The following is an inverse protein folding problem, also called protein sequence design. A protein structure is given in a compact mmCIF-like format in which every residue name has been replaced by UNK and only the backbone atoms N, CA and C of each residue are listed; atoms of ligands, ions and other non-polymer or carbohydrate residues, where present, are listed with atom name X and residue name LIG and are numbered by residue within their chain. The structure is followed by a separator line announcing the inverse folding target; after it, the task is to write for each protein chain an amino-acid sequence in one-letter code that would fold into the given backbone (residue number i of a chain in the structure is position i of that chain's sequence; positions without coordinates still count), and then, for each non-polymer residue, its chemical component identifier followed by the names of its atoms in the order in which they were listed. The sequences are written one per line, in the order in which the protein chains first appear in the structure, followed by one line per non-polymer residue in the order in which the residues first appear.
data_IF_820174021426
#
_entry.id   IF_820174021426
#
_cell.length_a   1.000
_cell.length_b   1.000
_cell.length_c   1.000
_cell.angle_alpha   90.00
_cell.angle_beta   90.00
_cell.angle_gamma   90.00
#
_symmetry.space_group_name_H-M   'P 1'
#
loop_
_entity.id
_entity.type
_entity.pdbx_description
1 polymer ?
#
# COMPACT_ATOMS: atom_id res chain seq x y z
N UNK A 1 -2.03 -15.83 -9.30
CA UNK A 1 -1.03 -14.86 -10.08
C UNK A 1 0.65 -15.26 -9.26
N UNK A 2 0.25 -16.50 -8.84
CA UNK A 2 1.48 -17.10 -7.70
C UNK A 2 2.65 -17.93 -8.99
N UNK A 3 3.64 -17.35 -8.84
CA UNK A 3 4.29 -17.67 -9.11
C UNK A 3 5.77 -18.52 -8.52
N UNK A 4 5.53 -17.70 -7.47
CA UNK A 4 6.23 -18.38 -6.22
C UNK A 4 5.82 -18.44 -5.34
N UNK A 5 6.72 -19.17 -3.88
CA UNK A 5 6.36 -18.61 -2.46
C UNK A 5 6.90 -17.56 -1.82
N UNK A 6 6.32 -16.10 -1.92
CA UNK A 6 6.86 -15.06 -1.04
C UNK A 6 6.42 -15.06 -0.05
N UNK A 7 7.67 -15.55 0.91
CA UNK A 7 7.71 -15.14 2.23
C UNK A 7 7.38 -13.19 2.79
N UNK A 8 7.37 -12.46 1.93
CA UNK A 8 7.27 -10.97 2.17
C UNK A 8 7.01 -10.16 1.21
N UNK A 9 5.61 -9.54 1.26
CA UNK A 9 5.09 -8.24 0.11
C UNK A 9 6.01 -7.17 0.41
N UNK A 10 6.84 -6.02 -0.51
CA UNK A 10 6.56 -5.18 -0.29
C UNK A 10 5.71 -4.43 -0.91
N UNK A 11 4.87 -3.33 -0.84
CA UNK A 11 4.21 -2.22 -1.85
C UNK A 11 4.99 -0.67 -1.41
N UNK A 12 5.20 -0.35 -2.69
CA UNK A 12 6.51 0.37 -2.35
C UNK A 12 6.29 1.78 -4.04
N UNK A 13 5.82 2.73 -3.69
CA UNK A 13 5.74 3.65 -4.29
C UNK A 13 6.84 3.83 -5.23
N UNK A 14 6.37 3.87 -6.75
CA UNK A 14 7.93 4.19 -7.69
C UNK A 14 8.28 5.17 -7.49
N UNK A 15 8.18 6.45 -7.11
CA UNK A 15 9.21 7.51 -6.64
C UNK A 15 9.67 7.42 -5.71
N UNK A 16 9.64 6.40 -4.92
CA UNK A 16 10.77 6.72 -3.01
C UNK A 16 11.86 5.94 -3.12
N UNK A 17 13.06 6.40 -3.67
CA UNK A 17 14.19 5.70 -3.34
C UNK A 17 14.43 5.66 -1.32
N UNK A 18 15.12 4.41 -1.42
CA UNK A 18 15.68 4.51 -0.25
C UNK A 18 16.97 5.25 -0.20
N UNK A 19 17.36 6.13 1.29
CA UNK A 19 18.97 6.31 1.55
C UNK A 19 20.05 5.91 1.99
N UNK A 20 19.72 4.95 2.35
CA UNK A 20 20.53 4.05 3.36
C UNK A 20 20.22 2.57 3.27
N UNK A 21 21.14 1.76 2.55
CA UNK A 21 20.79 0.06 2.55
C UNK A 21 20.95 -0.79 3.98
N UNK A 22 21.25 -0.23 4.97
CA UNK A 22 20.74 -0.95 6.03
C UNK A 22 18.79 -0.63 6.58
N UNK A 23 18.54 -0.39 5.72
CA UNK A 23 17.02 -0.23 5.72
C UNK A 23 16.43 -1.37 4.89
N UNK A 24 16.68 -2.48 5.43
CA UNK A 24 16.77 -3.77 4.59
C UNK A 24 15.28 -3.97 4.19
N UNK A 25 15.35 -4.46 2.55
CA UNK A 25 14.12 -4.67 2.06
C UNK A 25 13.43 -5.91 2.81
N UNK A 26 13.29 -6.55 4.05
CA UNK A 26 12.24 -7.68 4.37
C UNK A 26 11.34 -7.15 5.41
N UNK A 27 10.55 -8.43 5.96
CA UNK A 27 9.56 -8.37 6.91
C UNK A 27 9.81 -8.22 8.30
N UNK A 28 8.98 -7.56 8.96
CA UNK A 28 9.50 -7.53 10.33
C UNK A 28 8.48 -8.83 10.66
N UNK A 29 8.31 -8.89 12.54
CA UNK A 29 7.08 -10.09 13.13
C UNK A 29 5.86 -9.19 12.96
N UNK A 30 5.47 -7.88 12.69
CA UNK A 30 5.03 -6.89 12.58
C UNK A 30 4.63 -6.07 10.91
N UNK A 31 3.65 -5.58 10.51
CA UNK A 31 3.47 -4.86 9.27
C UNK A 31 4.78 -3.77 9.52
N UNK A 32 5.75 -3.65 8.29
CA UNK A 32 7.05 -2.61 8.63
C UNK A 32 6.55 -1.25 7.14
N UNK A 33 6.46 -0.50 8.33
CA UNK A 33 6.39 1.29 7.40
C UNK A 33 7.97 1.55 7.25
N UNK A 34 8.38 1.05 6.19
CA UNK A 34 10.15 1.79 5.77
C UNK A 34 10.23 2.81 5.54
N UNK A 35 9.87 3.90 4.97
CA UNK A 35 9.37 5.13 4.71
C UNK A 35 9.20 6.57 5.89
N UNK A 36 9.79 5.81 6.63
CA UNK A 36 9.57 6.77 7.89
C UNK A 36 9.92 7.92 7.85
N UNK A 37 10.69 8.78 7.06
CA UNK A 37 11.82 9.85 6.99
C UNK A 37 11.67 10.02 5.80
N UNK A 38 10.71 10.79 4.96
CA UNK A 38 10.55 11.62 3.44
C UNK A 38 11.01 12.74 3.85
N UNK A 39 12.12 13.18 2.16
CA UNK A 39 12.61 14.29 1.89
C UNK A 39 11.24 15.50 1.86
N UNK A 40 10.03 14.82 0.74
CA UNK A 40 8.91 15.92 0.77
C UNK A 40 8.49 16.15 1.94
N UNK A 41 8.65 15.41 3.29
CA UNK A 41 7.88 15.52 4.77
C UNK A 41 9.27 16.51 5.74
N UNK A 42 10.43 17.15 5.00
CA UNK A 42 11.55 17.76 5.93
C UNK A 42 12.54 16.01 6.70
N UNK A 43 11.72 14.88 6.20
CA UNK A 43 12.57 13.66 7.55
C UNK A 43 12.18 13.72 8.52
N UNK A 44 10.84 14.06 8.17
CA UNK A 44 9.60 13.71 9.55
C UNK A 44 8.65 12.99 9.25
N UNK A 45 8.29 12.08 10.16
CA UNK A 45 6.90 11.42 10.05
C UNK A 45 5.99 12.48 10.35
N UNK A 46 4.90 12.60 9.43
CA UNK A 46 3.81 13.35 9.61
C UNK A 46 2.82 13.04 10.55
N UNK A 47 2.79 12.01 11.22
CA UNK A 47 1.73 11.72 12.17
C UNK A 47 2.31 9.96 12.53
N UNK A 48 1.86 9.92 13.58
CA UNK A 48 2.02 8.03 14.59
C UNK A 48 1.77 7.32 13.69
N UNK A 49 0.45 7.28 13.41
CA UNK A 49 0.03 6.06 12.88
C UNK A 49 -0.17 6.04 10.99
N UNK A 50 1.05 7.64 10.24
CA UNK A 50 0.96 7.47 9.26
C UNK A 50 1.78 5.93 8.24
N UNK A 51 1.21 5.46 7.69
CA UNK A 51 1.58 4.03 6.64
C UNK A 51 2.25 3.86 5.24
N UNK A 52 2.15 5.50 4.77
CA UNK A 52 2.40 5.15 3.38
C UNK A 52 3.41 5.27 2.72
N UNK A 53 3.76 5.78 1.54
CA UNK A 53 4.99 5.07 0.72
C UNK A 53 5.25 3.90 0.65
N UNK A 54 6.15 3.62 1.69
CA UNK A 54 7.06 1.90 1.10
C UNK A 54 6.66 1.42 2.55
N UNK A 55 5.75 0.31 2.58
CA UNK A 55 5.16 -0.78 3.72
C UNK A 55 5.73 -2.44 3.39
N UNK A 56 6.18 -2.86 4.45
CA UNK A 56 6.35 -4.53 3.94
C UNK A 56 4.92 -5.23 5.04
N UNK A 57 4.37 -6.17 4.63
CA UNK A 57 3.63 -7.35 5.49
C UNK A 57 4.39 -8.78 4.77
N UNK A 58 4.28 -9.70 5.67
CA UNK A 58 4.17 -11.34 5.59
C UNK A 58 2.82 -11.45 5.13
N UNK A 59 3.15 -12.51 4.15
CA UNK A 59 1.41 -12.89 3.70
C UNK A 59 0.55 -13.17 4.61
N UNK A 60 0.45 -14.03 6.13
CA UNK A 60 -0.36 -14.15 6.70
C UNK A 60 -0.54 -12.69 7.48
N UNK A 61 0.66 -11.69 7.69
CA UNK A 61 0.13 -10.21 8.13
C UNK A 61 -1.04 -9.60 7.34
N UNK A 62 -0.98 -9.48 6.07
CA UNK A 62 -1.53 -9.35 5.05
C UNK A 62 -2.78 -9.61 5.07
N UNK A 63 -2.69 -11.29 5.08
CA UNK A 63 -4.50 -12.00 5.36
C UNK A 63 -5.07 -11.02 6.38
N UNK A 64 -4.79 -11.47 7.45
CA UNK A 64 -5.15 -11.28 9.16
C UNK A 64 -6.15 -9.64 8.76
N UNK A 65 -5.55 -9.01 8.06
CA UNK A 65 -5.97 -7.51 7.78
C UNK A 65 -6.84 -7.45 7.00
N UNK A 66 -7.67 -8.70 6.14
CA UNK A 66 -8.37 -8.98 4.76
C UNK A 66 -7.51 -8.26 3.68
N UNK A 67 -6.38 -7.65 4.14
CA UNK A 67 -5.47 -6.97 2.68
C UNK A 67 -6.12 -5.64 2.76
N UNK A 68 -5.92 -4.81 1.75
CA UNK A 68 -5.95 -3.60 1.51
C UNK A 68 -7.26 -3.50 0.93
N UNK A 69 -8.21 -2.10 0.95
CA UNK A 69 -9.27 -1.56 0.56
C UNK A 69 -8.99 -1.21 -0.92
N UNK A 70 -10.76 -1.88 -1.71
CA UNK A 70 -10.44 -2.01 -2.83
C UNK A 70 -11.30 -0.65 -3.54
N UNK A 71 -12.37 0.47 -2.52
CA UNK A 71 -12.46 1.31 -2.87
C UNK A 71 -12.00 2.85 -2.81
N UNK A 72 -10.61 2.68 -2.45
CA UNK A 72 -10.73 4.27 -2.67
C UNK A 72 -9.91 4.41 -4.17
N UNK A 73 -10.40 5.01 -5.06
CA UNK A 73 -10.71 5.90 -6.28
C UNK A 73 -10.41 7.17 -5.94
N UNK A 74 -9.27 7.50 -6.69
CA UNK A 74 -9.00 8.54 -6.31
C UNK A 74 -7.42 8.72 -5.29
N UNK A 75 -7.02 9.86 -4.57
CA UNK A 75 -6.03 10.00 -4.16
C UNK A 75 -6.72 10.05 -2.11
N UNK A 76 -6.16 9.52 -1.53
CA UNK A 76 -6.01 9.90 -0.32
C UNK A 76 -6.91 9.25 0.64
N UNK A 77 -6.39 8.71 2.07
CA UNK A 77 -6.86 8.08 3.19
C UNK A 77 -6.80 6.39 3.08
N UNK A 78 -6.55 5.87 1.86
CA UNK A 78 -6.29 4.44 1.73
C UNK A 78 -4.97 4.25 3.02
N UNK A 79 -4.21 5.07 2.91
CA UNK A 79 -3.20 4.57 3.88
C UNK A 79 -3.57 4.44 5.53
N UNK A 80 -4.38 5.39 5.42
CA UNK A 80 -5.04 5.56 7.01
C UNK A 80 -5.66 4.33 7.14
N UNK A 81 -6.92 3.97 6.76
CA UNK A 81 -7.83 2.98 6.23
C UNK A 81 -6.52 1.48 6.66
N UNK A 82 -5.54 1.59 5.63
CA UNK A 82 -4.31 0.52 6.21
C UNK A 82 -4.14 0.50 7.56
N UNK A 83 -3.54 1.79 8.48
CA UNK A 83 -3.08 1.60 9.25
C UNK A 83 -4.28 1.37 10.37
N UNK A 84 -5.37 1.45 9.90
CA UNK A 84 -6.35 1.10 11.13
C UNK A 84 -6.85 -0.06 11.00
N UNK A 85 -6.86 -1.15 9.84
CA UNK A 85 -6.81 -2.76 9.46
C UNK A 85 -6.02 -3.11 10.24
N UNK A 86 -4.80 -2.98 10.32
CA UNK A 86 -3.06 -2.89 11.21
C UNK A 86 -3.65 -3.00 12.22
N UNK A 87 -4.00 -2.15 13.28
CA UNK A 87 -4.76 -2.22 14.53
C UNK A 87 -5.87 -2.60 14.83
N UNK A 88 -6.69 -3.18 14.07
CA UNK A 88 -8.06 -4.16 14.18
C UNK A 88 -7.91 -5.52 14.09
N UNK A 89 -6.48 -6.18 13.42
CA UNK A 89 -6.14 -7.16 12.91
C UNK A 89 -5.34 -7.61 14.55
N UNK A 90 -5.36 -6.39 15.30
CA UNK A 90 -4.51 -6.59 16.57
C UNK A 90 -2.80 -6.74 16.00
N UNK A 91 -2.58 -6.16 15.43
CA UNK A 91 -1.03 -5.94 15.01
C UNK A 91 -0.29 -4.64 15.06
N UNK A 92 0.42 -4.16 15.06
CA UNK A 92 1.58 -3.50 15.48
C UNK A 92 2.23 -2.67 14.39
N UNK A 93 2.61 -1.15 14.23
CA UNK A 93 3.47 -1.34 12.90
C UNK A 93 5.06 -1.10 13.07
N UNK A 94 5.69 -1.53 12.53
CA UNK A 94 7.13 -1.78 12.77
C UNK A 94 7.92 -0.66 11.93
N UNK A 95 8.96 -0.17 12.73
CA UNK A 95 9.48 1.25 11.76
C UNK A 95 11.42 0.93 12.05
N UNK A 96 11.86 1.20 11.32
CA UNK A 96 13.55 1.27 11.25
C UNK A 96 14.11 2.38 12.10
N UNK A 97 15.12 2.74 12.26
CA UNK A 97 15.46 3.85 12.58
C UNK A 97 15.26 4.90 12.04
N UNK A 98 15.14 6.41 12.33
CA UNK A 98 15.02 7.70 11.43
C UNK A 98 16.02 7.82 10.69
N UNK A 99 17.41 7.48 11.28
CA UNK A 99 18.43 7.27 10.35
C UNK A 99 18.70 6.59 9.10
N UNK A 100 18.35 5.80 9.31
CA UNK A 100 18.05 4.87 8.21
C UNK A 100 16.86 4.08 7.18
N UNK A 101 15.55 4.44 7.90
CA UNK A 101 14.58 4.55 6.80
C UNK A 101 13.89 6.04 6.10
N UNK A 102 15.16 6.37 6.10
CA UNK A 102 15.04 7.72 4.94
C UNK A 102 15.25 7.51 3.69
N UNK A 103 14.20 8.21 2.87
CA UNK A 103 13.60 8.25 1.52
C UNK A 103 13.47 9.36 0.86
N UNK A 104 13.85 9.57 -0.54
CA UNK A 104 13.98 10.70 -1.67
C UNK A 104 12.85 10.56 -2.41
N UNK A 105 11.86 11.29 -2.43
CA UNK A 105 10.99 11.40 -3.43
C UNK A 105 11.61 11.77 -5.10
N UNK A 106 11.55 10.96 -6.16
CA UNK A 106 11.02 11.39 -7.61
C UNK A 106 10.75 12.44 -7.68
N UNK A 107 11.06 14.00 -7.93
CA UNK A 107 10.04 14.88 -8.44
C UNK A 107 9.30 14.40 -9.47
N UNK A 108 7.81 14.55 -9.48
CA UNK A 108 7.19 14.95 -10.47
C UNK A 108 5.47 15.57 -10.48
N UNK A 109 4.57 16.26 -11.16
CA UNK A 109 3.98 16.87 -11.41
C UNK A 109 2.91 16.23 -10.97
N UNK A 110 1.52 16.35 -10.92
CA UNK A 110 0.05 16.07 -10.62
C UNK A 110 -0.11 14.86 -11.17
N UNK A 111 -0.25 13.69 -11.15
CA UNK A 111 -0.15 12.41 -12.00
C UNK A 111 -2.05 12.74 -12.52
N UNK A 112 -2.33 12.72 -13.45
CA UNK A 112 -3.83 12.14 -13.87
C UNK A 112 -4.12 10.72 -13.18
N UNK A 113 -5.46 10.68 -12.92
CA UNK A 113 -5.99 9.91 -12.50
C UNK A 113 -5.69 9.94 -10.45
N UNK A 114 -4.79 10.75 -10.48
CA UNK A 114 -4.46 10.91 -8.89
C UNK A 114 -5.65 11.98 -8.19
N UNK A 115 -6.21 12.56 -8.72
CA UNK A 115 -7.67 13.50 -8.19
C UNK A 115 -7.83 13.39 -6.35
N UNK A 116 -8.17 14.18 -5.48
CA UNK A 116 -8.22 13.90 -4.66
C UNK A 116 -9.45 13.32 -4.43
N UNK A 117 -9.78 11.91 -3.55
CA UNK A 117 -10.69 11.32 -3.55
C UNK A 117 -11.82 11.82 -2.94
N UNK A 118 -12.82 13.03 -2.90
CA UNK A 118 -14.05 13.63 -2.05
C UNK A 118 -14.66 13.19 -1.09
N UNK A 119 -14.46 11.47 -1.31
CA UNK A 119 -15.05 10.14 -0.47
C UNK A 119 -14.16 10.09 0.70
N UNK A 120 -12.86 10.66 0.62
CA UNK A 120 -12.04 10.05 1.95
C UNK A 120 -12.27 9.94 3.26
N UNK A 121 -12.61 10.94 3.99
CA UNK A 121 -12.87 10.92 4.84
C UNK A 121 -14.46 9.95 5.60
N UNK A 122 -15.22 9.38 4.69
CA UNK A 122 -16.31 9.30 4.61
C UNK A 122 -15.87 7.83 4.43
N UNK A 123 -15.53 7.48 3.99
CA UNK A 123 -14.23 6.13 3.79
C UNK A 123 -13.65 5.43 5.07
N UNK A 124 -12.86 6.64 5.45
CA UNK A 124 -12.46 6.19 6.57
C UNK A 124 -13.10 6.40 8.05
N UNK A 125 -14.09 6.73 8.13
CA UNK A 125 -14.68 6.78 9.45
C UNK A 125 -15.58 5.54 9.21
N UNK A 126 -15.76 4.45 8.36
CA UNK A 126 -16.16 3.70 8.24
C UNK A 126 -15.63 2.14 8.18
N UNK A 127 -14.05 2.58 8.28
CA UNK A 127 -13.07 1.55 8.09
C UNK A 127 -13.81 0.32 9.21
N UNK A 128 -13.75 0.40 10.33
CA UNK A 128 -13.69 0.03 11.48
C UNK A 128 -15.24 -1.29 10.98
N UNK A 129 -16.14 -0.90 10.28
CA UNK A 129 -17.84 -1.71 9.92
C UNK A 129 -17.20 -2.40 8.79
N UNK A 130 -16.39 -1.78 7.75
CA UNK A 130 -16.30 -2.30 6.59
C UNK A 130 -15.26 -3.04 6.58
N UNK A 131 -14.18 -3.13 6.78
CA UNK A 131 -12.74 -3.46 6.45
C UNK A 131 -12.97 -4.96 6.79
N UNK A 132 -13.70 -6.03 6.95
CA UNK A 132 -14.31 -7.36 7.04
C UNK A 132 -14.83 -7.72 5.30
N UNK A 133 -15.54 -6.76 4.85
CA UNK A 133 -16.29 -6.68 3.97
C UNK A 133 -15.93 -6.35 2.20
N UNK A 134 -15.01 -5.60 2.62
CA UNK A 134 -14.06 -4.73 1.90
C UNK A 134 -12.98 -5.15 2.03
N UNK A 135 -11.94 -5.92 0.81
CA UNK A 135 -10.48 -6.62 1.06
C UNK A 135 -10.00 -7.74 -0.34
N UNK A 136 -8.95 -8.34 0.31
CA UNK A 136 -8.80 -9.34 -0.45
C UNK A 136 -9.95 -10.30 -0.88
N UNK A 137 -10.85 -10.56 -0.09
CA UNK A 137 -12.09 -11.00 -0.12
C UNK A 137 -13.23 -11.03 -1.23
N UNK A 138 -13.28 -9.90 -1.11
CA UNK A 138 -13.87 -8.53 -2.56
C UNK A 138 -13.40 -8.48 -3.56
N UNK A 139 -11.80 -8.38 -3.89
CA UNK A 139 -10.99 -8.60 -4.84
C UNK A 139 -11.34 -8.64 -6.33
N UNK A 140 -12.01 -8.10 -7.21
CA UNK A 140 -12.38 -8.44 -8.02
C UNK A 140 -11.06 -7.35 -9.54
N UNK A 141 -10.89 -8.22 -10.71
CA UNK A 141 -9.98 -7.55 -11.37
C UNK A 141 -9.90 -8.81 -12.96
N UNK A 142 -9.55 -8.56 -13.90
CA UNK A 142 -9.01 -9.23 -15.09
C UNK A 142 -7.87 -8.99 -15.37
N UNK A 143 -6.94 -10.02 -15.60
CA UNK A 143 -5.76 -10.08 -16.03
C UNK A 143 -5.93 -9.26 -17.37
N UNK A 144 -5.41 -9.12 -17.73
CA UNK A 144 -4.77 -8.29 -19.16
C UNK A 144 -3.88 -8.90 -20.17
N UNK A 145 -2.46 -8.43 -19.37
CA UNK A 145 -1.44 -9.05 -19.35
C UNK A 145 -0.25 -9.78 -18.77
N UNK A 146 0.39 -10.60 -18.83
CA UNK A 146 2.19 -10.70 -18.27
C UNK A 146 3.18 -10.81 -18.70
N UNK A 147 4.15 -10.12 -18.31
CA UNK A 147 5.16 -9.87 -19.08
C UNK A 147 6.54 -10.07 -18.49
N UNK A 148 7.18 -10.79 -18.48
CA UNK A 148 8.30 -11.10 -17.72
C UNK A 148 9.38 -10.37 -18.79
N UNK A 149 9.98 -9.02 -17.91
CA UNK A 149 11.34 -8.72 -18.51
C UNK A 149 12.68 -8.50 -18.00
N UNK A 150 13.56 -8.28 -18.23
CA UNK A 150 15.01 -8.69 -17.57
C UNK A 150 15.14 -8.29 -16.38
N UNK A 151 14.42 -7.07 -15.96
CA UNK A 151 14.63 -7.05 -14.53
C UNK A 151 12.67 -6.69 -13.58
N UNK A 152 11.70 -6.89 -14.28
CA UNK A 152 10.72 -6.91 -13.68
C UNK A 152 9.89 -7.87 -14.34
N UNK A 153 8.94 -8.17 -13.76
CA UNK A 153 7.60 -8.36 -14.37
C UNK A 153 6.74 -7.90 -14.34
N UNK A 154 6.05 -7.14 -15.59
CA UNK A 154 4.67 -6.23 -15.93
C UNK A 154 3.59 -6.69 -15.83
N UNK A 155 2.76 -6.65 -15.02
CA UNK A 155 1.49 -7.06 -14.86
C UNK A 155 0.14 -6.37 -15.16
N UNK A 156 -0.36 -6.24 -16.35
CA UNK A 156 -1.28 -5.52 -16.64
C UNK A 156 -3.15 -5.76 -16.46
N UNK A 157 -3.71 -5.65 -15.42
CA UNK A 157 -5.09 -5.76 -14.96
C UNK A 157 -6.04 -4.51 -15.49
N UNK A 158 -7.08 -5.03 -15.17
CA UNK A 158 -8.39 -4.19 -15.62
C UNK A 158 -9.21 -4.19 -14.08
N UNK A 159 -9.29 -3.07 -13.51
CA UNK A 159 -9.58 -3.22 -12.31
C UNK A 159 -11.27 -3.04 -11.86
N UNK A 160 -11.82 -2.67 -13.07
CA UNK A 160 -13.03 -1.72 -13.00
C UNK A 160 -13.00 -0.16 -12.71
N UNK A 161 -13.87 -0.21 -12.63
CA UNK A 161 -14.12 1.60 -12.30
C UNK A 161 -15.23 1.68 -10.66
N UNK A 162 -15.04 2.78 -10.32
CA UNK A 162 -15.78 3.48 -9.39
C UNK A 162 -16.91 2.68 -9.05
N UNK A 163 -18.17 2.74 -10.09
CA UNK A 163 -19.53 2.23 -10.32
C UNK A 163 -19.12 0.52 -10.10
N UNK A 164 -17.89 -0.03 -10.07
CA UNK A 164 -18.17 -1.62 -9.68
C UNK A 164 -16.95 -2.44 -10.93
N UNK A 165 -16.73 -3.23 -11.05
CA UNK A 165 -15.96 -4.22 -11.68
C UNK A 165 -17.46 -4.90 -12.98
N UNK A 166 -17.40 -4.03 -14.29
CA UNK A 166 -17.90 -4.40 -15.35
C UNK A 166 -17.30 -5.28 -15.98
N UNK A 167 -16.98 -6.80 -16.62
CA UNK A 167 -16.62 -7.28 -17.29
C UNK A 167 -16.41 -6.98 -18.90
N UNK A 168 -15.02 -6.00 -19.65
CA UNK A 168 -15.71 -6.20 -21.17
C UNK A 168 -16.43 -7.48 -21.56
N UNK A 169 -17.37 -7.54 -21.97
CA UNK A 169 -18.05 -9.16 -23.07
C UNK A 169 -17.38 -9.22 -24.33
#
# INVERSE_FOLDING_TARGET
MKDEDWNCLFFHDVDLIPEDDRNLYTCDKFPKHASIAMDKFGYKLPYKSYFGGVSALSPEQYMKMNGFPNNYWGWGGEDDDIAVRVALSGQLISRPSVRYGRYKMIKHGHDKGNEQNPKRFNLLAKTRRTWRQDGMNALRYNLLSKELLPLYTNITVDIGSEKGFHPMT
#
